data_IF_629916357762
#
_entry.id   IF_629916357762
#
_cell.length_a   1.000
_cell.length_b   1.000
_cell.length_c   1.000
_cell.angle_alpha   90.00
_cell.angle_beta   90.00
_cell.angle_gamma   90.00
#
_symmetry.space_group_name_H-M   'P 1'
#
loop_
_entity.id
_entity.type
_entity.pdbx_description
1 polymer ?
#
# COMPACT_ATOMS: atom_id res chain seq x y z
N UNK A 1 -34.34 -54.58 -39.62
CA UNK A 1 -33.46 -53.70 -38.96
C UNK A 1 -33.86 -53.47 -37.47
N UNK A 2 -32.62 -53.03 -36.78
CA UNK A 2 -32.44 -52.31 -35.49
C UNK A 2 -33.60 -52.32 -34.69
N UNK A 3 -33.88 -52.99 -33.29
CA UNK A 3 -33.40 -52.96 -32.09
C UNK A 3 -33.94 -51.78 -30.91
N UNK A 4 -34.24 -52.31 -29.80
CA UNK A 4 -34.02 -51.69 -28.28
C UNK A 4 -33.30 -50.67 -28.13
N UNK A 5 -33.80 -49.59 -27.91
CA UNK A 5 -34.47 -49.55 -26.71
C UNK A 5 -33.59 -48.90 -25.13
N UNK A 6 -33.75 -48.01 -24.60
CA UNK A 6 -33.32 -47.35 -22.91
C UNK A 6 -32.61 -46.41 -23.01
N UNK A 7 -32.29 -45.80 -22.04
CA UNK A 7 -31.32 -44.63 -21.30
C UNK A 7 -29.85 -44.94 -21.27
N UNK A 8 -29.11 -44.31 -21.87
CA UNK A 8 -27.79 -43.93 -21.08
C UNK A 8 -28.24 -42.33 -21.01
N UNK A 9 -27.93 -41.22 -19.84
CA UNK A 9 -27.05 -40.77 -19.06
C UNK A 9 -25.89 -40.16 -20.13
N UNK A 10 -26.20 -38.63 -19.79
CA UNK A 10 -25.09 -37.74 -19.10
C UNK A 10 -24.16 -37.53 -20.70
N UNK A 11 -23.85 -36.13 -20.63
CA UNK A 11 -23.17 -35.25 -20.29
C UNK A 11 -23.53 -33.74 -19.92
N UNK A 12 -23.71 -32.86 -18.47
CA UNK A 12 -23.95 -31.71 -18.51
C UNK A 12 -22.56 -30.86 -18.53
N UNK A 13 -21.55 -31.06 -19.40
CA UNK A 13 -20.49 -30.40 -19.32
C UNK A 13 -20.11 -29.19 -20.50
N UNK A 14 -21.27 -28.39 -20.66
CA UNK A 14 -20.88 -27.50 -21.63
C UNK A 14 -21.63 -25.82 -21.05
N UNK A 15 -21.72 -26.37 -19.20
CA UNK A 15 -22.42 -25.21 -18.59
C UNK A 15 -21.01 -24.74 -17.42
N UNK A 16 -20.34 -24.62 -17.62
CA UNK A 16 -19.00 -24.94 -16.41
C UNK A 16 -17.40 -23.52 -17.48
N UNK A 17 -17.89 -23.16 -18.62
CA UNK A 17 -16.97 -22.35 -18.72
C UNK A 17 -16.71 -20.80 -19.56
N UNK A 18 -18.04 -20.30 -18.63
CA UNK A 18 -17.89 -19.32 -18.32
C UNK A 18 -18.19 -18.36 -16.94
N UNK A 19 -17.89 -18.84 -16.31
CA UNK A 19 -18.46 -18.26 -14.86
C UNK A 19 -16.89 -18.45 -14.12
N UNK A 20 -15.95 -18.95 -14.68
CA UNK A 20 -15.02 -18.84 -14.00
C UNK A 20 -13.49 -17.71 -14.56
N UNK A 21 -14.49 -16.86 -15.62
CA UNK A 21 -14.05 -15.06 -15.95
C UNK A 21 -14.54 -14.69 -14.72
N UNK A 22 -15.50 -15.03 -13.74
CA UNK A 22 -16.71 -14.18 -12.75
C UNK A 22 -15.05 -13.97 -11.50
N UNK A 23 -14.85 -12.58 -11.70
CA UNK A 23 -14.16 -12.04 -10.49
C UNK A 23 -13.52 -12.36 -9.41
N UNK A 24 -12.23 -12.69 -9.47
CA UNK A 24 -11.52 -12.87 -8.60
C UNK A 24 -11.09 -11.09 -8.28
N UNK A 25 -12.37 -10.78 -7.52
CA UNK A 25 -12.29 -9.70 -7.03
C UNK A 25 -11.46 -9.49 -5.95
N UNK A 26 -9.60 -9.17 -6.59
CA UNK A 26 -8.74 -8.95 -5.52
C UNK A 26 -9.22 -7.79 -4.21
N UNK A 27 -9.22 -8.22 -3.59
CA UNK A 27 -10.44 -7.78 -2.54
C UNK A 27 -9.62 -6.17 -2.08
N UNK A 28 -10.10 -5.22 -3.29
CA UNK A 28 -9.47 -3.32 -2.80
C UNK A 28 -9.71 -2.97 -1.47
N UNK A 29 -8.91 -4.03 -0.76
CA UNK A 29 -8.90 -2.91 0.08
C UNK A 29 -8.88 -1.20 0.62
N UNK A 30 -9.61 -0.90 1.03
CA UNK A 30 -9.61 1.05 0.52
C UNK A 30 -8.27 1.17 0.96
N UNK A 31 -8.02 2.14 -0.27
CA UNK A 31 -6.83 2.50 0.26
C UNK A 31 -6.44 3.23 1.26
N UNK A 32 -6.26 2.35 2.17
CA UNK A 32 -5.97 3.26 3.68
C UNK A 32 -4.86 3.93 3.89
N UNK A 33 -4.96 5.53 4.16
CA UNK A 33 -4.18 6.49 3.88
C UNK A 33 -2.49 6.45 4.45
N UNK A 34 -2.02 6.96 3.71
CA UNK A 34 -0.33 6.34 4.14
C UNK A 34 -0.58 6.56 5.74
N UNK A 35 -0.86 7.89 6.38
CA UNK A 35 -1.10 8.24 8.04
C UNK A 35 -1.91 7.47 8.53
N UNK A 36 -2.61 6.78 8.49
CA UNK A 36 -3.46 5.60 8.89
C UNK A 36 -2.59 4.27 9.03
N UNK A 37 -2.11 4.08 7.77
CA UNK A 37 -1.11 2.89 7.70
C UNK A 37 0.50 2.89 9.01
N UNK A 38 0.51 4.20 8.55
CA UNK A 38 2.21 4.58 9.33
C UNK A 38 1.59 4.95 11.04
N UNK A 39 0.49 5.29 11.50
CA UNK A 39 -0.09 4.95 12.76
C UNK A 39 -0.84 3.48 13.32
N UNK A 40 -0.61 2.77 12.68
CA UNK A 40 -0.98 1.45 12.68
C UNK A 40 0.38 0.58 13.01
N UNK A 41 1.55 0.55 11.79
CA UNK A 41 2.85 0.59 12.28
C UNK A 41 3.17 1.08 13.67
N UNK A 42 3.23 2.31 13.79
CA UNK A 42 4.06 2.71 15.33
C UNK A 42 3.53 2.29 16.47
N UNK A 43 1.91 2.04 16.77
CA UNK A 43 0.94 1.49 17.79
C UNK A 43 1.42 -0.37 17.59
N UNK A 44 1.56 -0.71 16.22
CA UNK A 44 2.26 -2.33 17.12
C UNK A 44 2.94 -2.59 17.05
N UNK A 45 4.41 -1.81 16.57
CA UNK A 45 5.72 -1.89 17.04
C UNK A 45 6.33 -0.83 18.48
N UNK A 46 5.25 0.02 18.97
CA UNK A 46 5.67 0.59 19.94
C UNK A 46 6.24 1.80 19.40
N UNK A 47 6.66 1.92 18.04
CA UNK A 47 7.92 3.01 18.03
C UNK A 47 7.32 4.35 17.80
N UNK A 48 7.69 5.07 18.63
CA UNK A 48 7.72 6.43 17.95
C UNK A 48 8.76 6.83 17.07
N UNK A 49 8.67 7.68 16.76
CA UNK A 49 9.61 8.22 15.44
C UNK A 49 10.28 9.94 16.85
N UNK A 50 11.43 9.39 17.32
CA UNK A 50 12.03 11.19 18.00
C UNK A 50 12.64 11.66 17.03
N UNK A 51 12.49 12.90 17.30
CA UNK A 51 13.21 13.64 15.77
C UNK A 51 14.76 13.53 17.07
N UNK A 52 16.22 13.62 16.07
CA UNK A 52 17.09 13.29 16.25
C UNK A 52 18.04 14.53 15.90
N UNK A 53 19.01 14.42 16.98
CA UNK A 53 20.10 15.62 16.14
C UNK A 53 20.62 15.96 14.54
N UNK A 54 20.89 14.71 14.15
CA UNK A 54 20.95 14.49 12.75
C UNK A 54 19.51 15.17 12.25
N UNK A 55 18.53 14.93 12.66
CA UNK A 55 17.29 15.73 12.29
C UNK A 55 17.57 17.23 12.21
N UNK A 56 17.81 17.70 13.24
CA UNK A 56 17.76 19.49 13.43
C UNK A 56 19.13 19.80 12.68
N UNK A 57 19.99 19.33 12.54
CA UNK A 57 21.25 19.65 11.59
C UNK A 57 20.83 19.62 10.07
N UNK A 58 20.53 18.58 9.79
CA UNK A 58 20.01 18.92 8.02
C UNK A 58 18.70 19.58 8.16
N UNK A 59 17.82 19.86 9.26
CA UNK A 59 16.82 21.06 8.77
C UNK A 59 18.09 22.46 8.77
N UNK A 60 18.76 22.35 9.49
CA UNK A 60 19.54 23.80 9.84
C UNK A 60 20.20 24.18 8.22
N UNK A 61 20.57 22.71 7.71
CA UNK A 61 21.52 22.74 6.66
C UNK A 61 20.05 22.90 5.22
N UNK A 62 19.85 22.70 5.22
CA UNK A 62 18.68 22.80 4.37
C UNK A 62 17.89 24.47 4.39
N UNK A 63 17.94 25.41 5.40
CA UNK A 63 17.54 26.42 5.58
C UNK A 63 18.95 27.28 5.46
N UNK A 64 20.24 26.87 5.40
CA UNK A 64 21.24 27.54 5.01
C UNK A 64 20.91 27.59 3.24
N UNK A 65 20.89 26.71 2.86
CA UNK A 65 20.91 26.42 1.14
C UNK A 65 19.95 27.27 1.36
N UNK A 66 18.77 27.91 1.47
CA UNK A 66 17.34 28.33 0.98
C UNK A 66 16.15 27.58 0.77
N UNK A 67 16.41 26.26 1.46
CA UNK A 67 15.36 25.22 1.56
C UNK A 67 14.28 25.17 2.85
N UNK A 68 13.83 26.07 2.83
CA UNK A 68 12.67 26.10 4.10
C UNK A 68 11.92 25.22 3.85
N UNK A 69 12.03 23.56 3.99
CA UNK A 69 11.63 21.86 3.77
C UNK A 69 11.49 21.52 5.02
N UNK A 70 9.70 22.12 5.58
CA UNK A 70 9.30 21.56 7.09
C UNK A 70 8.44 20.08 6.32
N UNK A 71 9.05 18.96 7.04
CA UNK A 71 8.20 17.43 6.52
C UNK A 71 7.62 17.54 7.97
N UNK A 72 5.97 16.89 7.43
CA UNK A 72 5.39 16.40 8.26
C UNK A 72 5.60 15.63 8.54
N UNK A 73 4.62 15.33 9.92
CA UNK A 73 4.63 13.53 11.25
C UNK A 73 5.02 12.62 10.20
N UNK A 74 3.99 12.34 8.82
CA UNK A 74 4.25 11.46 8.15
C UNK A 74 5.25 11.34 7.52
N UNK A 75 5.59 11.95 6.77
CA UNK A 75 6.81 12.27 6.08
C UNK A 75 8.11 11.56 6.83
N UNK A 76 8.11 12.41 7.84
CA UNK A 76 9.42 12.09 9.12
C UNK A 76 9.25 10.86 9.49
N UNK A 77 7.93 10.15 9.20
CA UNK A 77 7.96 8.78 10.08
C UNK A 77 8.15 7.88 8.54
N UNK A 78 7.89 8.06 7.81
CA UNK A 78 7.97 7.53 6.47
C UNK A 78 10.07 7.32 6.50
N UNK A 79 10.96 8.54 6.87
CA UNK A 79 12.34 8.86 6.83
C UNK A 79 12.62 7.98 7.84
N UNK A 80 12.31 7.95 8.43
CA UNK A 80 12.56 7.15 9.85
C UNK A 80 12.71 5.46 9.55
N UNK A 81 11.11 5.05 8.85
CA UNK A 81 11.19 3.25 8.46
C UNK A 81 12.59 3.18 7.44
N UNK A 82 12.59 4.31 6.29
CA UNK A 82 13.82 4.36 5.76
C UNK A 82 15.80 4.22 6.49
N UNK A 83 15.55 4.84 7.57
CA UNK A 83 16.84 4.89 8.30
C UNK A 83 16.77 3.50 9.03
N UNK A 84 16.06 3.24 9.20
CA UNK A 84 15.78 1.71 10.27
C UNK A 84 15.58 0.61 9.26
N UNK A 85 15.80 0.99 7.74
CA UNK A 85 15.85 -0.53 6.95
C UNK A 85 14.59 -1.10 6.70
N UNK A 86 13.67 -0.50 7.21
CA UNK A 86 12.55 -1.12 7.02
C UNK A 86 11.55 -1.06 5.75
N UNK A 87 11.69 -0.07 5.35
CA UNK A 87 11.08 0.34 3.76
C UNK A 87 12.72 0.56 2.73
N UNK A 88 12.67 0.36 1.85
CA UNK A 88 13.65 0.61 0.66
C UNK A 88 13.24 1.85 0.03
N UNK A 89 14.19 3.10 -0.39
CA UNK A 89 14.38 3.82 -1.03
C UNK A 89 13.16 4.25 -2.37
N UNK A 90 13.15 3.08 -2.94
CA UNK A 90 11.16 3.32 -3.94
C UNK A 90 10.72 3.25 -3.36
N UNK A 91 10.38 2.49 -2.21
CA UNK A 91 9.41 2.47 -1.43
C UNK A 91 8.96 3.62 -0.52
N UNK A 92 9.76 4.19 -0.38
CA UNK A 92 9.98 5.57 0.32
C UNK A 92 9.00 7.36 -0.75
N UNK A 93 9.68 6.82 -1.62
CA UNK A 93 9.31 7.78 -3.07
C UNK A 93 7.99 7.73 -3.40
N UNK A 94 7.38 6.39 -3.06
CA UNK A 94 6.28 5.65 -3.97
C UNK A 94 5.23 6.09 -2.53
N UNK A 95 5.05 5.70 -1.14
CA UNK A 95 4.91 6.64 -0.27
C UNK A 95 4.50 7.70 -0.02
N UNK A 96 5.56 8.82 0.03
CA UNK A 96 5.87 10.47 -0.38
C UNK A 96 4.77 10.63 -0.96
N UNK A 97 5.20 10.03 -2.89
CA UNK A 97 4.06 10.67 -3.46
C UNK A 97 2.66 10.23 -3.55
N UNK A 98 2.25 9.48 -2.88
CA UNK A 98 1.07 8.65 -2.25
C UNK A 98 0.63 9.87 -1.22
N UNK A 99 1.49 10.11 -0.36
CA UNK A 99 0.79 10.98 0.96
C UNK A 99 0.44 12.15 0.37
N UNK A 100 1.26 12.71 -0.80
CA UNK A 100 1.10 14.56 -1.23
C UNK A 100 -0.31 14.21 -1.96
N UNK A 101 -0.54 13.51 -3.06
CA UNK A 101 -2.19 13.12 -3.32
C UNK A 101 -3.04 13.28 -2.57
N UNK A 102 -2.80 12.31 -1.05
CA UNK A 102 -3.82 12.53 -0.18
C UNK A 102 -3.87 13.94 -0.06
N UNK A 103 -3.03 14.80 0.65
CA UNK A 103 -3.09 16.20 1.24
C UNK A 103 -4.01 17.02 -0.12
N UNK A 104 -3.41 16.81 -1.92
CA UNK A 104 -4.04 17.54 -2.57
C UNK A 104 -5.16 17.57 -2.72
N UNK A 105 -5.89 16.05 -2.67
CA UNK A 105 -7.19 15.93 -2.65
C UNK A 105 -8.09 16.26 -1.51
N UNK A 106 -7.64 17.00 -0.23
CA UNK A 106 -8.71 17.38 0.73
C UNK A 106 -8.34 19.00 1.03
#
# INVERSE_FOLDING_TARGET
MAQWGWLAMVRPWTRGRLEAVGTLMKTIKPTQAVATILSRYQRRRNCQVPVTATDVYADTLARVCGDDVDLDPVERGLIHLKRHKVISGRRLVTLLARHQREIRSE
#
